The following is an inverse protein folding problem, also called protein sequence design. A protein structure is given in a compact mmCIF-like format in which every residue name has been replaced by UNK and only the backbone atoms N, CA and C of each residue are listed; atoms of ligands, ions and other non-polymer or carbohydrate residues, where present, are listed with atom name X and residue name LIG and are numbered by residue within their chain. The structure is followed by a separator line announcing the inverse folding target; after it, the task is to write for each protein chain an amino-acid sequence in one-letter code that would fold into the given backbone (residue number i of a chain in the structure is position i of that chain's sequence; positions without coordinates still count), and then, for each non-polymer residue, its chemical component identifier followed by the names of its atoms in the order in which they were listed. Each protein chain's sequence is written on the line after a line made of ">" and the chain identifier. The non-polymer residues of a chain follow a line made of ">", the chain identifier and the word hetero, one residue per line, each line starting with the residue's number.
data_IF_506517932465
#
_entry.id   IF_506517932465
#
_cell.length_a   1.000
_cell.length_b   1.000
_cell.length_c   1.000
_cell.angle_alpha   90.00
_cell.angle_beta   90.00
_cell.angle_gamma   90.00
#
_symmetry.space_group_name_H-M   'P 1'
#
loop_
_entity.id
_entity.type
_entity.pdbx_description
1 polymer ?
#
# COMPACT_ATOMS: atom_id res chain seq x y z
N UNK A 1 -43.17 -12.81 -26.93
CA UNK A 1 -43.42 -11.23 -27.05
C UNK A 1 -41.50 -10.99 -27.73
N UNK A 2 -41.56 -10.50 -28.95
CA UNK A 2 -40.08 -10.28 -29.20
C UNK A 2 -39.37 -9.51 -28.20
N UNK A 3 -37.67 -9.67 -27.75
CA UNK A 3 -37.15 -8.90 -27.14
C UNK A 3 -36.81 -7.36 -27.73
N UNK A 4 -37.64 -6.93 -28.59
CA UNK A 4 -36.90 -5.97 -29.35
C UNK A 4 -36.47 -6.19 -30.75
N UNK A 5 -36.09 -7.53 -31.23
CA UNK A 5 -35.74 -8.47 -31.78
C UNK A 5 -36.12 -8.85 -33.37
N UNK A 6 -35.90 -8.33 -34.29
CA UNK A 6 -36.92 -8.84 -35.74
C UNK A 6 -36.99 -7.08 -36.61
N UNK A 7 -38.08 -7.71 -37.67
CA UNK A 7 -38.67 -6.50 -38.30
C UNK A 7 -40.28 -6.15 -37.64
N UNK A 8 -40.39 -4.91 -37.90
CA UNK A 8 -41.58 -4.72 -37.43
C UNK A 8 -43.26 -4.74 -37.96
N UNK A 9 -43.49 -4.98 -39.08
CA UNK A 9 -43.36 -5.52 -40.22
C UNK A 9 -43.15 -6.76 -41.11
N UNK A 10 -43.51 -8.06 -41.55
CA UNK A 10 -43.08 -8.91 -42.82
C UNK A 10 -43.76 -7.61 -43.86
N UNK A 11 -44.40 -6.62 -43.65
CA UNK A 11 -44.68 -6.87 -45.34
C UNK A 11 -43.98 -5.52 -45.61
N UNK A 12 -43.29 -5.59 -47.07
CA UNK A 12 -42.56 -5.21 -48.00
C UNK A 12 -41.14 -5.55 -47.88
N UNK A 13 -40.38 -6.74 -46.89
CA UNK A 13 -38.99 -7.14 -46.46
C UNK A 13 -38.86 -8.17 -47.51
N UNK A 14 -40.18 -8.88 -48.38
CA UNK A 14 -39.69 -10.49 -49.25
C UNK A 14 -39.56 -11.58 -48.81
N UNK A 15 -40.06 -11.70 -47.05
CA UNK A 15 -39.81 -12.85 -46.58
C UNK A 15 -40.62 -12.90 -45.57
N UNK A 16 -40.89 -14.52 -45.11
CA UNK A 16 -41.80 -14.59 -43.89
C UNK A 16 -41.76 -13.60 -42.55
N UNK A 17 -40.91 -13.17 -42.32
CA UNK A 17 -40.56 -12.55 -41.54
C UNK A 17 -40.04 -13.14 -39.87
N UNK A 18 -40.38 -14.79 -40.15
CA UNK A 18 -39.79 -15.44 -39.31
C UNK A 18 -38.18 -15.30 -38.73
N UNK A 19 -37.86 -14.88 -37.23
CA UNK A 19 -37.14 -14.40 -36.72
C UNK A 19 -36.33 -15.72 -35.82
N UNK A 20 -35.21 -16.41 -36.30
CA UNK A 20 -34.43 -17.36 -35.15
C UNK A 20 -33.07 -16.79 -34.14
N UNK A 21 -33.28 -17.37 -33.33
CA UNK A 21 -32.08 -17.14 -32.82
C UNK A 21 -30.77 -17.59 -32.67
N UNK A 22 -29.91 -16.78 -32.72
CA UNK A 22 -28.38 -17.20 -33.20
C UNK A 22 -28.03 -18.41 -31.80
N UNK A 23 -27.97 -19.52 -32.43
CA UNK A 23 -27.14 -21.12 -31.95
C UNK A 23 -25.85 -20.88 -31.29
N UNK A 24 -24.73 -20.32 -32.08
CA UNK A 24 -23.50 -19.75 -31.86
C UNK A 24 -23.40 -18.52 -30.50
N UNK A 25 -24.55 -18.07 -30.18
CA UNK A 25 -24.61 -16.57 -29.43
C UNK A 25 -23.87 -17.19 -28.06
N UNK A 26 -22.62 -16.91 -27.35
CA UNK A 26 -22.50 -17.24 -26.16
C UNK A 26 -22.81 -16.67 -25.21
N UNK A 27 -23.42 -17.10 -24.49
CA UNK A 27 -24.38 -16.37 -23.58
C UNK A 27 -23.28 -15.85 -22.81
N UNK A 28 -23.40 -14.64 -21.82
CA UNK A 28 -22.23 -14.37 -20.81
C UNK A 28 -22.63 -15.49 -19.53
N UNK A 29 -22.14 -16.01 -19.20
CA UNK A 29 -22.41 -16.58 -18.07
C UNK A 29 -22.74 -15.59 -16.65
N UNK A 30 -23.74 -16.23 -16.24
CA UNK A 30 -24.34 -15.21 -14.72
C UNK A 30 -22.58 -15.59 -13.91
N UNK A 31 -22.44 -14.42 -13.46
CA UNK A 31 -21.28 -14.26 -12.93
C UNK A 31 -22.14 -14.82 -11.03
N UNK A 32 -22.02 -16.23 -10.97
CA UNK A 32 -21.86 -16.57 -9.54
C UNK A 32 -21.80 -18.16 -9.55
N UNK A 33 -22.77 -18.76 -10.69
CA UNK A 33 -23.08 -20.54 -10.73
C UNK A 33 -22.37 -20.90 -11.53
N UNK A 34 -21.07 -21.92 -11.04
CA UNK A 34 -20.23 -22.53 -12.25
C UNK A 34 -18.77 -21.65 -12.52
N UNK A 35 -18.49 -20.56 -12.06
CA UNK A 35 -17.22 -19.87 -11.87
C UNK A 35 -16.08 -20.41 -10.94
N UNK A 36 -15.04 -21.07 -11.56
CA UNK A 36 -13.80 -21.70 -10.89
C UNK A 36 -13.33 -20.70 -9.63
N UNK A 37 -13.99 -19.81 -9.61
CA UNK A 37 -13.95 -18.72 -8.47
C UNK A 37 -15.00 -18.02 -8.12
N UNK A 38 -15.63 -17.53 -6.83
CA UNK A 38 -16.92 -16.63 -6.50
C UNK A 38 -16.15 -15.50 -7.19
N UNK A 39 -17.33 -14.35 -7.27
CA UNK A 39 -17.27 -12.84 -7.85
C UNK A 39 -16.75 -11.93 -6.44
N UNK A 40 -15.30 -11.92 -6.99
CA UNK A 40 -14.85 -11.00 -6.36
C UNK A 40 -15.31 -9.70 -5.53
N UNK A 41 -17.00 -9.96 -5.03
CA UNK A 41 -17.52 -8.42 -4.27
C UNK A 41 -16.13 -7.81 -3.78
N UNK A 42 -15.26 -7.76 -3.41
CA UNK A 42 -13.96 -6.85 -3.29
C UNK A 42 -13.36 -6.25 -4.29
N UNK A 43 -12.85 -5.20 -4.60
CA UNK A 43 -11.86 -4.47 -5.07
C UNK A 43 -10.55 -5.31 -4.67
N UNK A 44 -8.99 -4.31 -4.99
CA UNK A 44 -8.09 -4.83 -4.63
C UNK A 44 -8.07 -4.59 -2.78
N UNK A 45 -8.05 -5.99 -2.50
CA UNK A 45 -7.65 -5.18 -0.78
C UNK A 45 -6.35 -4.52 -0.59
N UNK A 46 -6.06 -2.83 -0.19
CA UNK A 46 -5.08 -2.49 0.45
C UNK A 46 -4.74 -2.76 1.92
N UNK A 47 -3.45 -3.72 1.83
CA UNK A 47 -3.24 -4.02 3.16
C UNK A 47 -2.63 -2.60 3.87
N UNK A 48 -2.77 -3.10 4.80
CA UNK A 48 -2.62 -1.47 6.34
C UNK A 48 -1.23 -1.77 6.38
N UNK A 49 -0.40 -0.87 6.43
CA UNK A 49 0.50 -0.65 7.45
C UNK A 49 0.67 -1.25 8.88
N UNK A 50 1.60 -2.52 9.47
CA UNK A 50 1.18 -2.74 10.62
C UNK A 50 2.46 -1.74 11.64
N UNK A 51 1.51 -0.66 12.36
CA UNK A 51 2.05 0.27 13.92
C UNK A 51 3.28 -0.68 14.44
N UNK A 52 3.23 -2.10 14.59
CA UNK A 52 3.74 -2.32 15.90
C UNK A 52 5.28 -2.68 14.78
N UNK A 53 5.66 -2.63 13.88
CA UNK A 53 6.40 -3.18 13.18
C UNK A 53 7.01 -2.03 12.75
N UNK A 54 6.43 -0.43 12.27
CA UNK A 54 7.11 0.83 11.82
C UNK A 54 7.43 0.74 12.92
N UNK A 55 6.77 0.79 14.55
CA UNK A 55 7.70 1.33 16.17
C UNK A 55 8.83 0.81 15.78
N UNK A 56 9.16 -0.44 15.91
CA UNK A 56 10.14 -1.93 16.35
C UNK A 56 11.16 -0.91 14.85
N UNK A 57 10.91 -0.84 13.73
CA UNK A 57 12.01 -0.34 12.80
C UNK A 57 12.64 0.99 13.24
N UNK A 58 12.20 1.61 13.47
CA UNK A 58 12.39 3.31 14.08
C UNK A 58 13.04 2.71 15.32
N UNK A 59 12.76 2.22 16.45
CA UNK A 59 13.57 1.88 17.52
C UNK A 59 14.83 1.62 17.19
N UNK A 60 14.98 0.24 16.50
CA UNK A 60 15.90 -0.83 15.56
C UNK A 60 16.93 0.56 14.67
N UNK A 61 16.43 1.54 14.52
CA UNK A 61 17.63 2.19 13.78
C UNK A 61 18.06 2.90 14.84
N UNK A 62 17.54 3.46 15.96
CA UNK A 62 18.17 4.37 16.88
C UNK A 62 19.20 3.55 17.65
N UNK A 63 19.20 1.98 18.12
CA UNK A 63 19.67 1.01 19.06
C UNK A 63 20.77 0.68 17.71
N UNK A 64 20.72 0.77 16.68
CA UNK A 64 21.94 0.62 15.72
C UNK A 64 22.97 1.46 15.38
N UNK A 65 22.27 2.84 15.71
CA UNK A 65 23.28 3.97 15.38
C UNK A 65 24.25 4.24 17.19
N UNK A 66 23.24 3.76 17.82
CA UNK A 66 24.54 3.61 19.36
C UNK A 66 25.25 2.44 19.55
N UNK A 67 24.78 1.50 18.70
CA UNK A 67 26.16 0.14 18.91
C UNK A 67 27.12 0.86 17.61
N UNK A 68 26.70 1.06 16.20
CA UNK A 68 27.94 1.83 15.71
C UNK A 68 28.91 2.98 16.68
N UNK A 69 28.14 3.69 17.35
CA UNK A 69 29.24 4.55 18.21
C UNK A 69 29.83 3.87 19.10
N UNK A 70 29.79 2.96 19.61
CA UNK A 70 29.85 2.15 20.97
C UNK A 70 31.09 1.43 20.31
N UNK A 71 31.16 0.70 19.04
CA UNK A 71 32.23 0.22 18.15
C UNK A 71 33.19 0.64 17.90
N UNK A 72 32.69 2.25 17.33
CA UNK A 72 33.93 3.29 17.17
C UNK A 72 34.66 3.88 18.37
N UNK A 73 34.03 3.78 19.37
CA UNK A 73 34.86 4.78 20.62
C UNK A 73 35.08 3.30 21.32
N UNK A 74 35.37 2.23 21.48
CA UNK A 74 35.99 0.95 21.65
C UNK A 74 37.26 0.46 20.68
N UNK A 75 37.10 0.65 19.45
CA UNK A 75 37.79 0.78 18.73
C UNK A 75 39.34 1.78 18.53
N UNK A 76 38.49 3.32 18.89
CA UNK A 76 39.52 4.25 18.91
C UNK A 76 40.06 3.95 20.71
N UNK A 77 39.78 3.10 21.96
CA UNK A 77 40.58 3.16 22.75
C UNK A 77 40.64 3.99 24.10
N UNK A 78 40.76 5.12 23.79
CA UNK A 78 40.65 6.42 24.69
C UNK A 78 40.39 6.75 25.81
N UNK A 79 38.79 6.07 26.35
CA UNK A 79 37.45 5.76 27.24
C UNK A 79 37.99 4.80 27.84
N UNK A 80 37.32 4.98 28.90
CA UNK A 80 36.70 3.71 30.00
C UNK A 80 35.63 3.12 29.19
N UNK A 81 35.26 2.10 30.38
CA UNK A 81 33.39 1.20 29.65
C UNK A 81 32.94 2.09 29.92
N UNK A 82 32.77 3.24 31.46
CA UNK A 82 31.90 3.54 31.90
C UNK A 82 31.59 4.82 31.41
N UNK A 83 32.49 5.93 30.90
CA UNK A 83 32.35 6.71 29.46
C UNK A 83 32.07 6.51 28.36
N UNK A 84 31.88 5.17 27.71
CA UNK A 84 31.11 4.74 26.65
C UNK A 84 29.86 4.88 26.99
N UNK A 85 29.61 4.43 27.85
CA UNK A 85 28.56 3.94 28.32
C UNK A 85 27.44 5.64 28.43
N UNK A 86 28.15 6.25 29.17
CA UNK A 86 27.59 7.73 29.34
C UNK A 86 27.38 8.58 27.82
N UNK A 87 28.47 8.06 26.47
CA UNK A 87 28.14 8.93 25.89
C UNK A 87 26.66 8.15 24.78
N UNK A 88 27.18 6.44 24.72
CA UNK A 88 25.43 5.91 23.99
C UNK A 88 24.54 6.52 24.76
N UNK A 89 24.38 6.42 26.10
CA UNK A 89 23.32 7.03 26.38
C UNK A 89 22.72 8.38 26.08
N UNK A 90 23.60 8.85 26.09
CA UNK A 90 23.32 10.90 25.86
C UNK A 90 23.11 10.75 24.28
N UNK A 91 23.35 9.93 23.24
CA UNK A 91 22.93 9.71 21.79
C UNK A 91 22.18 8.82 21.84
N UNK A 92 21.38 8.09 22.69
CA UNK A 92 20.40 7.34 22.38
C UNK A 92 19.09 8.47 23.03
N UNK A 93 19.22 9.06 24.04
CA UNK A 93 18.34 10.00 24.42
C UNK A 93 17.92 10.97 23.57
N UNK A 94 19.03 11.82 22.51
CA UNK A 94 19.07 13.08 21.99
C UNK A 94 18.33 11.93 20.46
N UNK A 95 18.74 11.16 20.04
CA UNK A 95 17.83 10.26 19.28
C UNK A 95 16.77 10.00 19.33
N UNK A 96 16.21 9.44 20.60
CA UNK A 96 14.25 9.20 21.06
C UNK A 96 14.27 10.86 21.20
N UNK A 97 14.41 12.06 21.57
CA UNK A 97 13.70 13.08 21.32
C UNK A 97 13.70 13.68 19.87
N UNK A 98 15.00 13.24 19.34
CA UNK A 98 14.93 13.80 17.56
C UNK A 98 13.67 13.09 16.70
N UNK A 99 13.10 11.64 17.21
CA UNK A 99 12.10 10.74 16.08
C UNK A 99 11.32 11.34 16.89
N UNK A 100 11.08 11.64 18.51
CA UNK A 100 9.55 12.36 18.79
C UNK A 100 9.36 13.93 18.55
N UNK A 101 10.56 14.04 17.84
CA UNK A 101 9.97 16.05 17.56
C UNK A 101 10.19 16.07 15.79
N UNK A 102 10.89 15.26 14.98
CA UNK A 102 10.61 14.45 13.97
C UNK A 102 9.52 14.32 13.17
N UNK A 103 8.52 13.62 14.35
CA UNK A 103 7.39 13.08 14.01
C UNK A 103 6.99 14.19 13.57
N UNK A 104 6.53 15.37 14.28
CA UNK A 104 6.09 16.69 13.84
C UNK A 104 6.58 17.08 12.87
N UNK A 105 7.67 16.97 12.23
CA UNK A 105 8.41 18.01 11.57
C UNK A 105 8.74 17.64 10.07
N UNK A 106 8.66 16.40 9.86
CA UNK A 106 8.45 15.10 8.16
C UNK A 106 7.57 15.24 7.83
N UNK A 107 6.42 16.15 7.78
CA UNK A 107 5.05 16.42 6.94
C UNK A 107 5.54 16.72 5.38
N UNK A 108 6.71 16.87 5.35
CA UNK A 108 7.08 18.14 3.94
C UNK A 108 7.71 16.91 2.84
N UNK A 109 8.49 16.37 2.81
CA UNK A 109 9.53 16.34 1.50
C UNK A 109 10.08 14.71 1.48
N UNK A 110 9.90 14.06 0.97
CA UNK A 110 11.37 13.92 -0.12
C UNK A 110 11.73 12.27 0.04
N UNK A 111 10.96 11.94 0.84
CA UNK A 111 11.16 9.93 0.74
C UNK A 111 10.20 9.12 -0.05
N UNK A 112 9.97 9.65 -1.04
CA UNK A 112 8.88 8.97 -2.01
C UNK A 112 9.06 7.63 -1.84
N UNK A 113 8.54 6.23 -2.36
CA UNK A 113 8.70 4.83 -2.40
C UNK A 113 9.63 4.58 -3.15
N UNK A 114 10.52 5.17 -3.47
CA UNK A 114 11.67 4.64 -4.12
C UNK A 114 12.77 4.59 -3.68
N UNK A 115 13.10 5.30 -2.44
CA UNK A 115 14.27 4.85 -2.03
C UNK A 115 13.92 3.63 -0.77
N UNK A 116 13.04 3.45 -0.50
CA UNK A 116 13.12 2.29 0.50
C UNK A 116 13.20 0.84 -0.12
N UNK A 117 13.78 0.37 0.49
CA UNK A 117 14.45 -1.42 0.30
C UNK A 117 13.23 -2.12 0.31
N UNK A 118 13.35 -3.31 -0.75
CA UNK A 118 12.37 -4.33 -1.33
C UNK A 118 11.55 -4.78 0.24
N UNK A 119 12.38 -5.05 1.86
CA UNK A 119 11.69 -5.87 2.53
C UNK A 119 10.97 -4.97 3.36
N UNK A 120 11.02 -3.44 3.21
CA UNK A 120 10.56 -2.79 4.02
C UNK A 120 9.03 -2.46 3.75
N UNK A 121 8.27 -3.56 3.59
CA UNK A 121 6.80 -3.74 3.48
C UNK A 121 5.78 -2.39 3.71
N UNK A 122 5.83 -2.64 5.27
CA UNK A 122 4.63 -1.82 5.60
C UNK A 122 5.07 -0.42 5.59
N UNK A 123 6.53 0.24 6.05
CA UNK A 123 7.16 1.51 5.04
C UNK A 123 6.54 2.30 3.78
N UNK A 124 6.55 0.99 2.93
CA UNK A 124 6.54 1.14 1.11
C UNK A 124 4.63 1.36 1.54
N UNK A 125 3.91 0.78 2.42
CA UNK A 125 2.23 0.84 2.52
C UNK A 125 1.91 1.95 3.34
N UNK A 126 2.50 2.53 4.03
CA UNK A 126 2.52 3.18 4.97
C UNK A 126 2.72 5.22 3.72
N UNK A 127 3.69 4.85 2.98
CA UNK A 127 4.10 5.60 1.99
C UNK A 127 2.89 5.84 0.76
N UNK A 128 2.72 4.19 0.61
CA UNK A 128 1.13 4.61 -0.48
C UNK A 128 0.28 4.94 0.26
N UNK A 129 -0.32 4.73 1.51
CA UNK A 129 -1.36 5.00 2.26
C UNK A 129 -1.50 6.45 2.23
N UNK A 130 -0.35 7.46 2.44
CA UNK A 130 -0.31 9.12 2.26
C UNK A 130 -0.86 9.15 1.35
N UNK A 131 0.45 8.81 0.29
CA UNK A 131 0.09 9.32 -1.40
C UNK A 131 -1.34 9.33 -2.01
N UNK A 132 -1.85 8.40 -1.57
CA UNK A 132 -3.60 7.53 -1.81
C UNK A 132 -4.71 9.02 -0.90
N UNK A 133 -4.07 8.76 0.19
CA UNK A 133 -5.14 10.17 1.04
C UNK A 133 -4.37 11.22 0.73
N UNK A 134 -3.36 12.03 -0.04
CA UNK A 134 -3.46 13.23 -0.41
C UNK A 134 -3.97 13.19 -2.07
N UNK A 135 -4.15 12.15 -2.72
CA UNK A 135 -5.07 11.89 -4.19
C UNK A 135 -5.77 12.11 -3.91
N UNK A 136 -6.81 11.63 -2.84
CA UNK A 136 -8.30 11.20 -2.29
C UNK A 136 -8.42 13.04 -2.34
N UNK A 137 -8.19 14.25 -0.92
CA UNK A 137 -8.20 15.09 -0.91
C UNK A 137 -8.16 15.90 -1.98
N UNK A 138 -7.51 15.95 -2.58
CA UNK A 138 -6.68 16.71 -4.14
C UNK A 138 -8.30 16.41 -4.94
N UNK A 139 -8.96 15.03 -4.94
CA UNK A 139 -9.93 15.02 -6.11
C UNK A 139 -11.26 15.31 -4.99
N UNK A 140 -11.24 15.63 -3.81
CA UNK A 140 -12.43 15.79 -3.11
C UNK A 140 -13.15 14.43 -2.80
N UNK A 141 -12.54 13.30 -2.91
CA UNK A 141 -12.94 12.32 -2.40
C UNK A 141 -12.60 11.97 -0.56
N UNK A 142 -13.91 12.16 -0.27
CA UNK A 142 -13.84 12.28 1.42
C UNK A 142 -14.05 10.70 2.08
#
# INVERSE_FOLDING_TARGET
>A
MSSNVGLSTPRGSGTSGYVQRNLSLLRPRDTGYGAPYPPTSSGPKHRKPDQQILKHDRAREVEVRVIELRDTLEDEGKLGEEEIDEECDKLRAKLLEEQENGAKGKTGEGAGARKMKGYQVHEMAEAKERETERLRKALGLI
#
